data_IF_812431263259
#
_entry.id   IF_812431263259
#
_cell.length_a   1.000
_cell.length_b   1.000
_cell.length_c   1.000
_cell.angle_alpha   90.00
_cell.angle_beta   90.00
_cell.angle_gamma   90.00
#
_symmetry.space_group_name_H-M   'P 1'
#
loop_
_entity.id
_entity.type
_entity.pdbx_description
1 polymer ?
#
# COMPACT_ATOMS: atom_id res chain seq x y z
N UNK A 1 -8.05 -6.24 30.19
CA UNK A 1 -6.53 -6.64 29.40
C UNK A 1 -6.75 -7.54 28.25
N UNK A 2 -6.11 -6.79 27.72
CA UNK A 2 -6.37 -7.27 26.40
C UNK A 2 -5.35 -8.94 26.02
N UNK A 3 -5.97 -9.69 25.34
CA UNK A 3 -5.55 -11.33 25.82
C UNK A 3 -4.40 -11.38 24.43
N UNK A 4 -3.22 -11.97 25.01
CA UNK A 4 -2.24 -12.10 23.78
C UNK A 4 -2.56 -12.79 22.80
N UNK A 5 -3.10 -13.16 21.75
CA UNK A 5 -3.65 -14.05 20.78
C UNK A 5 -2.13 -14.58 20.01
N UNK A 6 -2.23 -15.87 19.97
CA UNK A 6 -1.05 -16.20 19.21
C UNK A 6 -1.63 -16.99 18.36
N UNK A 7 -1.15 -17.34 17.23
CA UNK A 7 -1.20 -18.07 15.70
C UNK A 7 -0.07 -18.47 15.45
N UNK A 8 0.28 -20.09 15.31
CA UNK A 8 1.49 -20.47 14.97
C UNK A 8 0.98 -21.28 13.82
N UNK A 9 1.62 -21.21 12.17
CA UNK A 9 1.65 -21.78 11.25
C UNK A 9 2.46 -22.53 10.44
N UNK A 10 2.50 -23.93 10.41
CA UNK A 10 3.57 -24.95 10.17
C UNK A 10 3.51 -24.57 8.50
N UNK A 11 5.08 -24.26 7.59
CA UNK A 11 5.29 -24.04 6.05
C UNK A 11 6.53 -24.89 6.35
N UNK A 12 6.88 -25.20 5.02
CA UNK A 12 7.84 -25.80 4.22
C UNK A 12 8.90 -24.35 4.38
N UNK A 13 10.62 -25.06 4.24
CA UNK A 13 11.21 -23.84 3.87
C UNK A 13 11.29 -22.67 2.55
N UNK A 14 10.72 -23.28 1.56
CA UNK A 14 10.24 -22.88 0.12
C UNK A 14 9.24 -21.68 0.43
N UNK A 15 8.00 -22.03 1.34
CA UNK A 15 7.08 -21.42 1.64
C UNK A 15 7.66 -20.44 2.18
N UNK A 16 8.35 -20.80 3.20
CA UNK A 16 8.22 -19.71 4.77
C UNK A 16 9.54 -18.44 3.37
N UNK A 17 10.33 -18.61 2.64
CA UNK A 17 11.17 -18.11 1.68
C UNK A 17 10.69 -17.13 0.54
N UNK A 18 9.27 -17.66 0.36
CA UNK A 18 8.87 -16.74 -0.84
C UNK A 18 7.60 -15.96 -0.05
N UNK A 19 6.73 -15.93 1.19
CA UNK A 19 6.15 -15.18 2.18
C UNK A 19 7.18 -14.00 2.87
N UNK A 20 8.52 -14.68 3.06
CA UNK A 20 9.32 -13.51 3.15
C UNK A 20 9.89 -12.50 2.10
N UNK A 21 9.77 -12.96 0.64
CA UNK A 21 9.73 -12.31 0.05
C UNK A 21 8.80 -11.65 -0.57
N UNK A 22 7.81 -12.30 -0.52
CA UNK A 22 6.84 -11.42 -0.61
C UNK A 22 6.37 -9.70 0.35
N UNK A 23 6.42 -10.02 1.34
CA UNK A 23 6.63 -9.42 2.76
C UNK A 23 7.70 -8.31 2.41
N UNK A 24 8.87 -8.31 2.07
CA UNK A 24 9.90 -7.25 1.79
C UNK A 24 9.32 -6.55 0.47
N UNK A 25 9.11 -7.15 -0.67
CA UNK A 25 8.60 -6.16 -1.69
C UNK A 25 7.58 -5.22 -1.34
N UNK A 26 6.71 -5.46 -0.38
CA UNK A 26 5.64 -4.81 -0.27
C UNK A 26 5.60 -3.57 1.33
N UNK A 27 7.05 -3.95 1.51
CA UNK A 27 7.96 -2.92 2.77
C UNK A 27 7.14 -3.42 4.06
N UNK A 28 6.90 -4.88 4.36
CA UNK A 28 6.39 -5.36 5.68
C UNK A 28 6.80 -6.02 5.83
N UNK A 29 6.96 -6.59 7.62
CA UNK A 29 7.33 -7.72 8.60
C UNK A 29 6.80 -9.10 7.89
N UNK A 30 7.26 -10.03 8.28
CA UNK A 30 6.37 -11.38 8.02
C UNK A 30 5.40 -11.27 8.32
N UNK A 31 5.11 -11.48 9.58
CA UNK A 31 4.26 -11.29 10.31
C UNK A 31 2.97 -10.17 10.17
N UNK A 32 2.94 -8.76 10.16
CA UNK A 32 2.15 -8.40 9.23
C UNK A 32 1.93 -8.56 8.18
N UNK A 33 2.67 -8.86 7.35
CA UNK A 33 1.97 -9.21 5.94
C UNK A 33 1.19 -10.48 5.97
N UNK A 34 1.80 -11.75 6.89
CA UNK A 34 0.74 -12.73 7.15
C UNK A 34 -0.64 -12.64 7.79
N UNK A 35 -0.57 -11.20 8.23
CA UNK A 35 -2.05 -10.72 9.30
C UNK A 35 -2.92 -10.18 8.54
N UNK A 36 -2.85 -8.95 7.28
CA UNK A 36 -2.94 -8.66 6.33
C UNK A 36 -3.85 -9.45 5.42
N UNK A 37 -2.81 -10.79 4.82
CA UNK A 37 -3.38 -11.71 4.36
C UNK A 37 -4.50 -12.49 4.74
N UNK A 38 -4.24 -12.79 6.17
CA UNK A 38 -5.88 -13.50 6.99
C UNK A 38 -6.69 -12.60 7.20
N UNK A 39 -6.48 -11.12 7.30
CA UNK A 39 -7.81 -10.34 7.20
C UNK A 39 -8.43 -9.96 5.90
N UNK A 40 -7.91 -10.68 4.51
CA UNK A 40 -8.56 -10.98 3.53
C UNK A 40 -7.51 -9.41 2.55
N UNK A 41 -6.63 -8.86 3.38
CA UNK A 41 -5.99 -8.06 2.51
C UNK A 41 -4.95 -8.11 1.31
N UNK A 42 -4.52 -7.69 0.58
CA UNK A 42 -3.82 -7.74 -0.72
C UNK A 42 -2.87 -6.62 -0.32
N UNK A 43 -1.66 -6.73 0.20
CA UNK A 43 -0.38 -5.64 0.36
C UNK A 43 0.19 -5.28 -0.99
N UNK A 44 0.17 -4.42 -1.47
CA UNK A 44 1.16 -4.16 -2.53
C UNK A 44 2.78 -3.88 -2.37
N UNK A 45 3.49 -4.19 -3.27
CA UNK A 45 4.70 -3.94 -3.59
C UNK A 45 4.89 -2.26 -3.48
N UNK A 46 5.81 -1.35 -2.31
CA UNK A 46 6.37 -0.32 -2.04
C UNK A 46 6.54 0.07 -3.80
N UNK A 47 5.84 1.17 -4.02
CA UNK A 47 6.01 1.81 -5.03
C UNK A 47 7.21 2.50 -5.18
N UNK A 48 7.61 2.90 -6.65
CA UNK A 48 9.18 3.48 -6.73
C UNK A 48 9.15 4.79 -6.09
N UNK A 49 9.82 5.51 -5.97
CA UNK A 49 10.03 6.74 -5.02
C UNK A 49 10.04 8.14 -6.23
N UNK A 50 10.06 7.55 -7.84
CA UNK A 50 9.57 8.10 -8.54
C UNK A 50 7.80 8.83 -9.12
N UNK A 51 7.25 8.10 -8.10
CA UNK A 51 5.83 8.43 -8.03
C UNK A 51 5.28 9.18 -7.23
N UNK A 52 6.26 8.94 -5.83
CA UNK A 52 5.87 10.56 -4.71
C UNK A 52 6.52 11.92 -5.53
N UNK A 53 7.55 11.40 -5.85
CA UNK A 53 8.13 12.59 -6.36
C UNK A 53 7.34 13.75 -8.14
N UNK A 54 6.29 12.43 -8.52
CA UNK A 54 5.45 13.01 -9.66
C UNK A 54 4.21 13.98 -9.13
N UNK A 55 3.62 12.95 -7.68
CA UNK A 55 2.32 13.11 -6.91
C UNK A 55 2.79 14.58 -6.54
N UNK A 56 3.93 14.94 -5.68
CA UNK A 56 4.69 15.92 -5.03
C UNK A 56 4.37 17.47 -6.18
N UNK A 57 4.74 17.04 -7.24
CA UNK A 57 5.03 17.99 -8.40
C UNK A 57 3.64 18.28 -9.06
N UNK A 58 2.81 17.03 -9.27
CA UNK A 58 1.35 17.31 -9.26
C UNK A 58 0.45 18.24 -8.44
N UNK A 59 0.88 18.04 -6.98
CA UNK A 59 0.12 18.91 -6.29
C UNK A 59 0.81 20.77 -6.20
N UNK A 60 2.35 20.37 -6.56
CA UNK A 60 2.11 21.97 -6.43
C UNK A 60 1.71 22.82 -7.71
N UNK A 61 1.01 22.20 -8.79
CA UNK A 61 0.66 22.64 -9.92
C UNK A 61 -0.78 22.71 -10.00
N UNK A 62 -1.70 22.17 -8.66
CA UNK A 62 -2.71 22.47 -8.58
C UNK A 62 -3.07 23.55 -7.75
N UNK A 63 -1.26 23.57 -6.88
CA UNK A 63 -1.72 25.19 -5.83
C UNK A 63 -1.52 26.12 -6.75
N UNK A 64 -0.85 26.06 -7.53
CA UNK A 64 -0.53 27.26 -8.79
C UNK A 64 -1.97 27.47 -9.77
N UNK A 65 -2.84 26.39 -9.96
CA UNK A 65 -3.85 26.69 -10.46
C UNK A 65 -5.01 27.66 -10.11
N UNK A 66 -5.72 28.75 -10.92
CA UNK A 66 -6.89 29.48 -10.14
C UNK A 66 -7.97 28.85 -10.85
N UNK A 67 -8.23 27.52 -11.57
CA UNK A 67 -9.53 27.23 -11.75
C UNK A 67 -9.95 26.14 -10.17
N UNK A 68 -11.12 26.53 -9.86
CA UNK A 68 -11.57 25.70 -8.80
C UNK A 68 -12.15 24.44 -9.06
N UNK A 69 -12.24 24.20 -10.50
CA UNK A 69 -12.83 22.98 -11.36
C UNK A 69 -11.99 22.12 -11.39
N UNK A 70 -10.02 22.74 -12.07
CA UNK A 70 -9.44 22.00 -12.11
C UNK A 70 -8.78 21.42 -11.10
N UNK A 71 -8.80 22.41 -9.54
CA UNK A 71 -8.34 21.53 -8.39
C UNK A 71 -9.24 20.41 -8.12
N UNK A 72 -10.50 20.19 -8.39
CA UNK A 72 -11.83 19.28 -7.83
C UNK A 72 -10.85 18.42 -9.01
N UNK A 73 -10.79 18.09 -10.10
CA UNK A 73 -10.52 17.31 -10.86
C UNK A 73 -9.07 16.81 -10.96
N UNK A 74 -7.93 17.67 -10.61
CA UNK A 74 -7.11 17.09 -9.46
C UNK A 74 -7.25 16.10 -8.58
N UNK A 75 -7.60 16.74 -7.72
CA UNK A 75 -8.02 15.72 -6.03
C UNK A 75 -8.68 14.40 -6.65
N UNK A 76 -10.01 14.11 -7.63
CA UNK A 76 -10.45 13.52 -7.81
C UNK A 76 -9.38 11.96 -8.52
N UNK A 77 -8.67 12.73 -9.35
CA UNK A 77 -7.52 12.05 -9.79
C UNK A 77 -5.98 11.42 -9.31
N UNK A 78 -6.24 12.43 -7.85
CA UNK A 78 -5.24 11.93 -6.78
C UNK A 78 -5.73 10.56 -5.84
N UNK A 79 -7.08 10.68 -5.62
CA UNK A 79 -8.22 9.48 -5.00
C UNK A 79 -7.64 8.36 -5.56
N UNK A 80 -8.14 8.36 -7.02
CA UNK A 80 -7.63 7.51 -7.86
C UNK A 80 -6.54 6.55 -7.54
N UNK A 81 -5.54 7.57 -7.73
CA UNK A 81 -4.58 7.01 -7.76
C UNK A 81 -3.75 6.74 -6.28
N UNK A 82 -3.91 6.91 -5.51
CA UNK A 82 -4.28 6.37 -4.57
C UNK A 82 -4.59 5.21 -4.17
N UNK A 83 -6.05 4.89 -4.24
CA UNK A 83 -6.64 3.56 -4.37
C UNK A 83 -6.32 2.49 -5.20
N UNK A 84 -5.55 2.91 -6.22
CA UNK A 84 -5.38 1.43 -7.04
C UNK A 84 -3.85 1.69 -7.23
N UNK A 85 -3.37 2.36 -6.57
CA UNK A 85 -1.58 1.87 -6.70
C UNK A 85 -0.94 2.15 -5.41
N UNK A 86 -1.54 2.92 -4.09
CA UNK A 86 -1.11 2.68 -2.79
C UNK A 86 -1.85 1.89 -1.97
N UNK A 87 -3.06 1.53 -1.78
CA UNK A 87 -3.73 1.07 -0.73
C UNK A 87 -3.63 0.10 -0.98
N UNK A 88 -3.61 -1.05 0.20
CA UNK A 88 -3.89 -2.84 -0.60
C UNK A 88 -5.36 -2.83 -0.86
N UNK A 89 -5.57 -3.65 -1.88
CA UNK A 89 -6.75 -3.99 -2.36
C UNK A 89 -7.51 -5.29 -0.95
N UNK A 90 -8.54 -5.92 -1.48
CA UNK A 90 -9.33 -6.40 -0.37
C UNK A 90 -9.49 -7.50 -1.59
N UNK A 91 -8.88 -8.55 -1.35
CA UNK A 91 -9.41 -9.72 -2.01
C UNK A 91 -9.93 -11.12 -1.51
#
# INVERSE_FOLDING_TARGET
>A
MEKDMRIAVRVTAMEKEKIQAKARKCGLSTTEYVKQRALGYEPRAVPPDALFTCLERLGELADKASSPELDEEIGVMLKQITAEFLLPGKG
#
